data_IF_348334074996
#
_entry.id   IF_348334074996
#
_cell.length_a   1.000
_cell.length_b   1.000
_cell.length_c   1.000
_cell.angle_alpha   90.00
_cell.angle_beta   90.00
_cell.angle_gamma   90.00
#
_symmetry.space_group_name_H-M   'P 1'
#
loop_
_entity.id
_entity.type
_entity.pdbx_description
1 polymer ?
#
# COMPACT_ATOMS: atom_id res chain seq x y z
N UNK A 1 12.21 6.37 -9.94
CA UNK A 1 11.20 6.06 -9.66
C UNK A 1 11.18 4.43 -8.80
N UNK A 2 12.18 4.36 -7.93
CA UNK A 2 12.59 2.61 -7.86
C UNK A 2 11.41 2.52 -6.34
N UNK A 3 10.03 1.97 -6.28
CA UNK A 3 9.21 1.30 -5.78
C UNK A 3 10.09 -0.05 -4.88
N UNK A 4 10.63 -0.31 -3.38
CA UNK A 4 11.21 -1.29 -2.80
C UNK A 4 9.67 -1.75 -2.27
N UNK A 5 8.95 -3.26 -2.47
CA UNK A 5 8.21 -3.95 -2.05
C UNK A 5 9.09 -4.31 -0.63
N UNK A 6 9.09 -4.26 0.84
CA UNK A 6 9.68 -4.93 1.91
C UNK A 6 8.07 -5.41 2.46
N UNK A 7 7.97 -6.61 2.10
CA UNK A 7 6.65 -7.20 2.64
C UNK A 7 7.41 -7.63 4.65
N UNK A 8 7.44 -6.66 5.30
CA UNK A 8 7.39 -6.81 6.67
C UNK A 8 6.62 -7.34 7.22
N UNK A 9 6.61 -8.77 7.42
CA UNK A 9 5.99 -9.68 8.42
C UNK A 9 5.87 -9.41 9.93
N UNK A 10 4.69 -8.20 10.08
CA UNK A 10 4.82 -7.64 11.64
C UNK A 10 4.50 -8.93 12.37
N UNK A 11 5.08 -9.46 12.87
CA UNK A 11 4.99 -10.89 13.90
C UNK A 11 4.19 -10.30 15.30
N UNK A 12 2.70 -10.49 15.18
CA UNK A 12 1.78 -10.30 16.07
C UNK A 12 0.32 -10.95 15.81
N UNK A 13 -0.27 -11.73 15.48
CA UNK A 13 -1.77 -12.45 15.58
C UNK A 13 -2.11 -13.64 14.55
N UNK A 14 -2.36 -14.83 15.66
CA UNK A 14 -2.45 -15.62 14.33
C UNK A 14 -2.85 -15.76 13.26
N UNK A 15 -2.94 -16.13 12.43
CA UNK A 15 -3.61 -15.62 10.82
C UNK A 15 -4.42 -16.78 10.91
N UNK A 16 -5.53 -17.02 11.25
CA UNK A 16 -6.53 -18.12 10.99
C UNK A 16 -6.88 -18.36 9.60
N UNK A 17 -6.24 -19.39 9.24
CA UNK A 17 -6.23 -19.71 7.44
C UNK A 17 -7.34 -20.30 7.23
N UNK A 18 -8.34 -20.42 8.59
CA UNK A 18 -9.51 -21.08 7.90
C UNK A 18 -10.40 -19.76 7.48
N UNK A 19 -9.93 -18.21 7.81
CA UNK A 19 -10.79 -17.25 6.68
C UNK A 19 -10.85 -17.28 4.99
N UNK A 20 -9.51 -17.68 4.98
CA UNK A 20 -9.55 -17.87 3.08
C UNK A 20 -10.62 -18.79 2.60
N UNK A 21 -11.60 -19.34 3.24
CA UNK A 21 -12.42 -20.40 2.91
C UNK A 21 -14.31 -19.71 3.07
N UNK A 22 -13.83 -18.74 3.69
CA UNK A 22 -15.50 -17.69 3.84
C UNK A 22 -14.79 -16.02 3.73
N UNK A 23 -14.57 -15.84 2.50
CA UNK A 23 -14.64 -14.00 1.81
C UNK A 23 -14.29 -13.60 2.36
N UNK A 24 -12.76 -13.12 2.84
CA UNK A 24 -12.07 -11.96 3.18
C UNK A 24 -12.47 -10.78 3.62
N UNK A 25 -13.35 -10.49 4.72
CA UNK A 25 -14.48 -9.12 4.60
C UNK A 25 -13.51 -8.06 4.90
N UNK A 26 -12.29 -8.45 5.55
CA UNK A 26 -11.43 -7.20 6.10
C UNK A 26 -11.24 -6.16 5.20
N UNK A 27 -11.04 -4.89 6.12
CA UNK A 27 -11.03 -3.73 5.14
C UNK A 27 -9.72 -3.57 4.57
N UNK A 28 -9.74 -2.66 3.43
CA UNK A 28 -8.23 -2.64 3.08
C UNK A 28 -7.60 -1.39 3.77
N UNK A 29 -6.34 -1.50 3.80
CA UNK A 29 -5.86 -0.48 4.35
C UNK A 29 -4.70 0.17 3.80
N UNK A 30 -4.21 1.31 3.35
CA UNK A 30 -2.95 1.67 2.56
C UNK A 30 -2.08 2.77 3.85
N UNK A 31 -1.35 2.33 4.42
CA UNK A 31 -0.45 3.54 5.47
C UNK A 31 1.10 4.07 4.25
N UNK A 32 0.97 5.32 4.30
CA UNK A 32 1.71 6.16 3.45
C UNK A 32 3.10 6.53 4.36
N UNK A 33 4.04 6.04 4.47
CA UNK A 33 5.43 6.83 5.12
C UNK A 33 6.42 7.65 4.15
N UNK A 34 6.71 8.98 4.31
CA UNK A 34 7.06 9.56 3.67
C UNK A 34 8.24 10.25 4.64
N UNK A 35 9.30 10.37 3.91
CA UNK A 35 10.84 10.58 5.03
C UNK A 35 12.45 11.10 4.16
N UNK A 36 12.32 11.99 4.83
CA UNK A 36 14.42 12.36 4.35
C UNK A 36 14.64 12.80 5.58
N UNK A 37 16.24 13.48 5.29
CA UNK A 37 17.06 13.61 6.53
C UNK A 37 16.40 14.45 7.78
N UNK A 38 15.45 15.03 7.16
CA UNK A 38 14.71 16.33 8.29
C UNK A 38 13.08 15.94 8.63
N UNK A 39 12.28 15.38 7.68
CA UNK A 39 10.70 15.06 7.51
C UNK A 39 10.46 13.94 7.39
N UNK A 40 9.66 13.81 8.24
CA UNK A 40 8.56 12.31 8.40
C UNK A 40 7.13 12.78 8.64
N UNK A 41 6.46 12.35 7.69
CA UNK A 41 5.09 12.17 7.72
C UNK A 41 4.33 11.03 7.33
N UNK A 42 3.50 10.71 7.64
CA UNK A 42 2.38 9.16 8.00
C UNK A 42 1.01 9.58 7.51
N UNK A 43 0.53 8.89 6.69
CA UNK A 43 -0.74 9.26 6.07
C UNK A 43 -1.53 7.86 6.04
N UNK A 44 -2.60 7.33 6.42
CA UNK A 44 -3.29 6.24 6.33
C UNK A 44 -4.52 6.63 6.02
N UNK A 45 -5.12 5.77 4.51
CA UNK A 45 -6.33 5.82 3.91
C UNK A 45 -7.28 3.98 3.88
N UNK A 46 -8.35 4.14 3.97
CA UNK A 46 -9.00 3.20 4.01
C UNK A 46 -9.76 2.64 2.40
N UNK A 47 -9.40 3.94 1.28
CA UNK A 47 -10.06 3.86 0.28
C UNK A 47 -9.23 4.07 -1.08
N UNK A 48 -9.48 3.34 -2.22
CA UNK A 48 -8.44 3.79 -3.09
C UNK A 48 -8.76 5.26 -3.34
N UNK A 49 -9.64 5.75 -3.62
CA UNK A 49 -10.20 7.18 -4.55
C UNK A 49 -9.54 8.06 -3.35
N UNK A 50 -9.04 7.56 -1.74
CA UNK A 50 -8.52 9.03 -1.27
C UNK A 50 -6.89 8.49 -1.32
N UNK A 51 -6.47 7.11 -1.33
CA UNK A 51 -4.56 6.97 -1.76
C UNK A 51 -5.01 8.07 -3.49
N UNK A 52 -5.36 7.47 -4.37
CA UNK A 52 -5.73 8.02 -5.29
C UNK A 52 -5.73 9.43 -5.77
N UNK A 53 -6.55 10.35 -5.00
CA UNK A 53 -6.32 11.76 -4.81
C UNK A 53 -5.02 12.28 -4.10
N UNK A 54 -4.42 11.44 -2.91
CA UNK A 54 -3.16 11.94 -2.01
C UNK A 54 -2.14 11.90 -3.23
N UNK A 55 -1.90 10.50 -4.17
CA UNK A 55 -1.18 10.46 -5.36
C UNK A 55 -1.24 11.26 -6.25
N UNK A 56 -2.38 11.99 -6.47
CA UNK A 56 -2.51 13.06 -7.31
C UNK A 56 -2.46 14.39 -6.83
N UNK A 57 -2.18 14.82 -5.86
CA UNK A 57 -2.12 16.43 -5.07
C UNK A 57 -0.53 16.14 -4.42
N UNK A 58 0.17 15.11 -4.16
CA UNK A 58 1.18 15.28 -3.59
C UNK A 58 1.82 14.85 -4.92
N UNK A 59 3.25 15.95 -5.17
CA UNK A 59 4.40 15.36 -6.01
C UNK A 59 5.45 13.85 -4.94
N UNK A 60 4.70 13.01 -5.22
CA UNK A 60 5.65 12.01 -4.87
C UNK A 60 6.43 11.10 -5.82
N UNK A 61 7.46 12.57 -5.85
CA UNK A 61 8.10 12.89 -7.00
C UNK A 61 9.51 12.35 -5.73
N UNK A 62 10.15 11.15 -5.91
CA UNK A 62 11.19 10.64 -5.93
C UNK A 62 12.42 11.12 -5.61
N UNK A 63 12.35 12.60 -5.83
CA UNK A 63 13.75 13.28 -5.71
C UNK A 63 13.22 14.27 -4.18
N UNK A 64 12.26 14.24 -3.87
CA UNK A 64 12.52 15.06 -2.21
C UNK A 64 12.01 14.31 -1.24
N UNK A 65 11.29 13.08 -1.55
CA UNK A 65 11.86 12.27 -0.67
C UNK A 65 11.91 10.83 -0.66
N UNK A 66 12.09 9.88 0.54
CA UNK A 66 11.86 8.10 0.23
C UNK A 66 10.57 8.31 0.60
N UNK A 67 9.56 7.27 0.09
CA UNK A 67 8.17 7.00 0.25
C UNK A 67 7.82 5.40 -0.03
N UNK A 68 7.87 4.90 1.45
CA UNK A 68 7.40 3.62 1.54
C UNK A 68 5.35 3.63 1.97
N UNK A 69 5.16 3.01 0.97
CA UNK A 69 3.13 2.50 0.73
C UNK A 69 3.32 1.00 1.68
N UNK A 70 2.18 0.92 2.76
CA UNK A 70 2.23 -0.58 2.96
C UNK A 70 0.71 -0.87 2.90
N UNK A 71 0.64 -1.91 2.29
CA UNK A 71 -0.66 -2.42 1.80
C UNK A 71 -1.56 -3.65 2.72
N UNK A 72 -2.15 -3.36 3.41
CA UNK A 72 -2.94 -4.61 4.06
C UNK A 72 -4.73 -4.85 3.46
N UNK A 73 -5.09 -6.09 3.44
CA UNK A 73 -5.92 -6.48 2.36
C UNK A 73 -5.79 -6.89 1.16
N UNK A 74 -4.65 -7.38 1.21
CA UNK A 74 -4.37 -8.16 -0.49
C UNK A 74 -4.86 -8.80 -0.88
N UNK A 75 -6.54 -9.45 -0.64
CA UNK A 75 -6.91 -10.21 -0.69
C UNK A 75 -7.99 -9.72 -1.24
N UNK A 76 -7.97 -8.35 -1.48
CA UNK A 76 -8.39 -7.07 -2.47
C UNK A 76 -8.19 -6.80 -4.26
N UNK A 77 -7.52 -8.03 -4.94
CA UNK A 77 -7.41 -8.24 -5.68
C UNK A 77 -7.62 -6.93 -7.35
N UNK A 78 -8.84 -6.55 -7.36
CA UNK A 78 -9.74 -5.55 -7.68
C UNK A 78 -8.83 -4.12 -7.79
N UNK A 79 -8.53 -4.06 -6.13
CA UNK A 79 -7.37 -2.81 -6.07
C UNK A 79 -5.95 -3.02 -6.09
N UNK A 80 -5.79 -4.17 -5.98
CA UNK A 80 -4.60 -4.83 -6.54
C UNK A 80 -3.89 -4.40 -8.13
N UNK A 81 -4.95 -4.92 -8.66
CA UNK A 81 -4.97 -4.45 -10.24
C UNK A 81 -4.68 -3.49 -10.62
N UNK A 82 -5.83 -2.22 -9.81
CA UNK A 82 -5.90 -0.94 -10.48
C UNK A 82 -4.37 -0.31 -9.68
N UNK A 83 -3.85 -0.88 -8.46
CA UNK A 83 -2.62 -0.27 -8.40
C UNK A 83 -1.46 -0.65 -9.15
N UNK A 84 -1.22 -1.94 -9.80
CA UNK A 84 -0.74 -2.73 -10.41
C UNK A 84 -0.74 -1.93 -11.84
N UNK A 85 -1.62 -1.52 -12.25
CA UNK A 85 -2.19 -0.55 -13.89
C UNK A 85 -1.74 0.65 -13.56
N UNK A 86 -1.53 1.14 -12.38
CA UNK A 86 -1.12 2.62 -12.17
C UNK A 86 0.40 3.03 -11.83
N UNK A 87 0.77 2.44 -11.35
CA UNK A 87 2.43 2.22 -11.16
C UNK A 87 3.21 1.27 -11.85
N UNK A 88 2.71 0.72 -13.24
CA UNK A 88 3.15 -0.21 -14.20
C UNK A 88 3.84 -1.12 -13.78
N UNK A 89 3.45 -2.19 -12.53
CA UNK A 89 3.94 -3.32 -12.30
C UNK A 89 3.74 -4.22 -13.38
N UNK A 90 4.12 -5.27 -13.48
CA UNK A 90 3.87 -6.52 -14.38
C UNK A 90 3.21 -7.42 -13.25
N UNK A 91 2.09 -8.03 -14.90
CA UNK A 91 1.19 -9.13 -13.87
C UNK A 91 1.75 -9.88 -13.31
N UNK A 92 2.63 -10.23 -13.55
CA UNK A 92 3.20 -11.72 -12.91
C UNK A 92 3.91 -11.01 -11.49
N UNK A 93 4.01 -9.83 -10.83
CA UNK A 93 5.00 -9.34 -9.90
C UNK A 93 3.39 -9.66 -8.72
#
# INVERSE_FOLDING_TARGET
MHIRFHNHRLASDEYDLQLISNGDNRPIVFNIIQYDEAHYTEHNFNSLSELNAFLTTTSCSSKDYCTWMNIEGIHRTDILDELSNRFNFHALT
#
